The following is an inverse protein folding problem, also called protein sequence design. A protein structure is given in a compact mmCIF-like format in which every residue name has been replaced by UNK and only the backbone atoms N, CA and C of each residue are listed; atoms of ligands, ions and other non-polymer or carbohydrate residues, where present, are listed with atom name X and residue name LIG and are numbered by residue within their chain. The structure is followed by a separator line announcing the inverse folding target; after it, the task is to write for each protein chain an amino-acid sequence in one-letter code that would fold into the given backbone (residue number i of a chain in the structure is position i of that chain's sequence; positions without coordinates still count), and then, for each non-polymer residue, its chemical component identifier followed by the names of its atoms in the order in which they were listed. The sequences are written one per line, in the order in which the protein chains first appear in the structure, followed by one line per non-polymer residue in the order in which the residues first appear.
data_IF_735217977968
#
_entry.id   IF_735217977968
#
_cell.length_a   1.000
_cell.length_b   1.000
_cell.length_c   1.000
_cell.angle_alpha   90.00
_cell.angle_beta   90.00
_cell.angle_gamma   90.00
#
_symmetry.space_group_name_H-M   'P 1'
#
loop_
_entity.id
_entity.type
_entity.pdbx_description
1 polymer ?
#
# COMPACT_ATOMS: atom_id res chain seq x y z
N UNK A 1 13.02 4.49 1.67
CA UNK A 1 12.28 4.70 0.17
C UNK A 1 12.10 6.25 -0.36
N UNK A 2 12.36 6.33 -1.82
CA UNK A 2 12.80 7.60 -2.18
C UNK A 2 11.27 8.07 -2.89
N UNK A 3 10.97 9.30 -2.50
CA UNK A 3 9.82 10.22 -3.00
C UNK A 3 10.38 11.58 -3.53
N UNK A 4 9.92 12.14 -4.82
CA UNK A 4 10.59 13.52 -5.07
C UNK A 4 9.71 14.63 -4.92
N UNK A 5 10.07 15.33 -3.85
CA UNK A 5 9.24 16.77 -4.00
C UNK A 5 9.87 17.95 -5.26
N UNK A 6 8.49 18.02 -5.82
CA UNK A 6 8.28 18.42 -6.37
C UNK A 6 7.27 18.22 -7.57
N UNK A 7 5.95 19.32 -7.88
CA UNK A 7 4.85 19.57 -8.35
C UNK A 7 4.55 18.32 -9.18
N UNK A 8 3.78 17.73 -8.71
CA UNK A 8 2.87 16.49 -9.40
C UNK A 8 2.22 17.21 -10.58
N UNK A 9 2.76 16.73 -11.49
CA UNK A 9 1.71 17.18 -13.13
C UNK A 9 1.14 15.59 -13.21
N UNK A 10 -0.27 15.77 -13.47
CA UNK A 10 -0.89 14.82 -14.13
C UNK A 10 -1.13 15.42 -15.37
N UNK A 11 -1.31 14.57 -16.40
CA UNK A 11 -1.11 14.95 -18.05
C UNK A 11 -2.87 15.48 -18.41
N UNK A 12 -3.13 16.50 -19.14
CA UNK A 12 -4.88 16.75 -19.65
C UNK A 12 -5.63 15.52 -20.04
N UNK A 13 -4.97 14.62 -20.03
CA UNK A 13 -5.77 13.36 -19.93
C UNK A 13 -6.15 12.68 -19.04
N UNK A 14 -5.23 12.54 -17.63
CA UNK A 14 -5.14 12.21 -16.35
C UNK A 14 -4.47 10.52 -16.54
N UNK A 15 -3.72 10.14 -17.45
CA UNK A 15 -3.46 9.22 -17.87
C UNK A 15 -1.75 8.84 -16.97
N UNK A 16 -0.87 9.91 -16.55
CA UNK A 16 0.60 10.05 -16.19
C UNK A 16 -0.01 11.10 -15.36
N UNK A 17 1.02 10.31 -14.17
CA UNK A 17 1.68 11.46 -12.84
C UNK A 17 2.86 11.72 -13.45
N UNK A 18 3.61 12.69 -13.38
CA UNK A 18 5.12 13.07 -13.39
C UNK A 18 5.44 13.32 -11.96
N UNK A 19 6.87 12.58 -11.86
CA UNK A 19 7.14 13.13 -10.12
C UNK A 19 8.90 14.30 -10.77
N UNK A 20 8.53 15.59 -10.60
CA UNK A 20 9.61 16.49 -10.58
C UNK A 20 10.44 16.45 -9.87
N UNK A 21 11.52 16.69 -9.60
CA UNK A 21 12.08 17.43 -8.28
C UNK A 21 13.13 16.28 -7.66
N UNK A 22 14.25 16.92 -7.13
CA UNK A 22 15.14 15.90 -6.29
C UNK A 22 14.57 14.63 -5.34
N UNK A 23 15.06 13.67 -5.44
CA UNK A 23 14.59 12.25 -4.83
C UNK A 23 15.02 12.39 -2.89
N UNK A 24 13.80 12.72 -2.52
CA UNK A 24 14.39 12.89 -0.86
C UNK A 24 13.55 11.31 -0.22
N UNK A 25 14.79 10.49 0.94
CA UNK A 25 13.88 9.58 1.33
C UNK A 25 12.37 9.92 2.38
N UNK A 26 11.77 8.82 2.21
CA UNK A 26 10.62 8.88 3.07
C UNK A 26 10.72 7.66 3.52
N UNK A 27 10.26 7.59 5.34
CA UNK A 27 9.74 6.50 6.46
C UNK A 27 8.59 6.46 5.98
N UNK A 28 8.35 4.96 5.86
CA UNK A 28 7.01 4.69 5.72
C UNK A 28 6.93 4.18 7.14
N UNK A 29 5.16 4.78 7.58
CA UNK A 29 4.81 4.45 8.83
C UNK A 29 4.99 2.88 9.04
N UNK A 30 5.18 2.23 10.45
CA UNK A 30 4.39 1.40 10.71
C UNK A 30 3.16 0.74 10.47
N UNK A 31 2.89 -0.53 10.12
CA UNK A 31 1.86 -1.17 9.34
C UNK A 31 1.80 -0.43 7.86
N UNK A 32 2.53 -0.02 7.40
CA UNK A 32 2.12 0.83 5.92
C UNK A 32 0.80 0.16 5.20
N UNK A 33 1.27 -1.46 5.22
CA UNK A 33 0.60 -2.34 4.35
C UNK A 33 -0.62 -2.51 4.76
N UNK A 34 -0.78 -2.35 6.14
CA UNK A 34 -2.25 -2.92 6.01
C UNK A 34 -3.33 -0.98 6.18
N UNK A 35 -2.67 0.06 6.17
CA UNK A 35 -3.08 0.63 6.43
C UNK A 35 -3.55 2.10 5.22
N UNK A 36 -2.47 2.17 4.69
CA UNK A 36 -2.46 3.33 3.78
C UNK A 36 -2.83 2.83 2.49
N UNK A 37 -2.55 1.76 1.79
CA UNK A 37 -3.05 0.91 0.54
C UNK A 37 -4.63 0.57 0.90
N UNK A 38 -5.14 0.50 1.95
CA UNK A 38 -6.46 -0.01 2.16
C UNK A 38 -7.13 1.60 2.25
N UNK A 39 -6.90 2.35 2.40
CA UNK A 39 -7.56 3.64 2.80
C UNK A 39 -7.30 4.51 1.98
N UNK A 40 -6.54 4.59 0.63
CA UNK A 40 -6.70 4.64 -0.92
C UNK A 40 -7.92 4.32 -1.63
N UNK A 41 -8.76 5.63 -1.66
CA UNK A 41 -9.90 5.37 -3.06
C UNK A 41 -8.59 5.17 -4.52
N UNK A 42 -8.83 3.97 -5.15
CA UNK A 42 -7.70 4.48 -6.40
C UNK A 42 -9.00 4.65 -7.27
N UNK A 43 -10.08 5.16 -7.46
CA UNK A 43 -10.98 5.46 -8.27
C UNK A 43 -10.46 6.89 -8.46
N UNK A 44 -10.54 7.59 -7.45
CA UNK A 44 -10.23 9.06 -7.47
C UNK A 44 -8.80 9.48 -7.52
N UNK A 45 -8.52 9.76 -8.90
CA UNK A 45 -7.23 10.05 -9.66
C UNK A 45 -6.40 11.08 -8.62
N UNK A 46 -7.19 11.95 -8.49
CA UNK A 46 -6.81 13.32 -6.83
C UNK A 46 -6.26 12.59 -6.09
N UNK A 47 -6.45 11.27 -5.15
CA UNK A 47 -6.18 10.90 -4.32
C UNK A 47 -5.24 9.95 -4.26
N UNK A 48 -5.07 9.04 -6.07
CA UNK A 48 -3.99 8.46 -6.22
C UNK A 48 -2.97 8.95 -6.47
N UNK A 49 -3.05 10.73 -7.31
CA UNK A 49 -1.83 11.29 -6.75
C UNK A 49 -1.05 11.76 -5.57
N UNK A 50 -2.61 12.46 -4.58
CA UNK A 50 -1.70 12.68 -3.72
C UNK A 50 -0.67 11.70 -2.65
N UNK A 51 -1.37 10.69 -2.86
CA UNK A 51 -0.42 9.05 -2.70
C UNK A 51 0.53 8.92 -2.97
N UNK A 52 0.67 8.94 -4.43
CA UNK A 52 2.05 9.07 -4.75
C UNK A 52 2.89 10.60 -4.84
N UNK A 53 2.49 11.12 -4.27
CA UNK A 53 2.98 12.38 -3.87
C UNK A 53 3.80 12.31 -2.29
N UNK A 54 3.28 11.56 -1.44
CA UNK A 54 3.54 11.58 -0.07
C UNK A 54 4.15 10.17 -0.13
N UNK A 55 4.11 9.24 -0.96
CA UNK A 55 4.83 8.28 -0.79
C UNK A 55 5.78 7.47 -1.80
N UNK A 56 5.70 8.82 -2.95
CA UNK A 56 6.89 8.21 -4.03
C UNK A 56 5.80 7.70 -5.12
N UNK A 57 7.37 6.86 -5.77
CA UNK A 57 6.67 5.61 -6.88
C UNK A 57 6.51 4.25 -6.18
N UNK A 58 5.18 3.97 -6.54
CA UNK A 58 4.60 2.42 -6.16
C UNK A 58 4.76 1.52 -6.73
N UNK A 59 5.54 1.41 -7.94
CA UNK A 59 5.47 -0.15 -8.34
C UNK A 59 6.67 0.20 -9.40
N UNK A 60 7.63 -0.73 -9.46
CA UNK A 60 8.91 -0.68 -10.67
C UNK A 60 7.95 -0.25 -12.34
N UNK A 61 9.45 0.51 -12.83
CA UNK A 61 8.93 0.64 -14.55
C UNK A 61 9.24 -0.53 -15.26
N UNK A 62 9.98 -1.66 -14.47
CA UNK A 62 9.67 -2.85 -15.91
C UNK A 62 9.30 -3.96 -14.88
N UNK A 63 8.42 -3.47 -14.02
CA UNK A 63 7.43 -4.67 -13.34
C UNK A 63 7.90 -5.55 -12.80
N UNK A 64 9.22 -5.61 -12.35
CA UNK A 64 10.22 -6.88 -12.11
C UNK A 64 9.26 -7.38 -10.65
N UNK A 65 8.18 -6.53 -9.78
CA UNK A 65 7.23 -6.61 -8.82
C UNK A 65 6.48 -7.44 -8.98
N UNK A 66 5.80 -7.61 -9.95
CA UNK A 66 5.18 -8.76 -9.94
C UNK A 66 5.59 -10.14 -10.02
N UNK A 67 5.01 -10.78 -9.49
CA UNK A 67 5.15 -12.75 -9.58
C UNK A 67 5.43 -12.96 -10.59
N UNK A 68 5.73 -14.37 -10.56
CA UNK A 68 5.73 -15.16 -12.00
C UNK A 68 4.47 -15.47 -12.86
N UNK A 69 2.97 -15.18 -12.41
CA UNK A 69 1.83 -15.08 -12.78
C UNK A 69 1.91 -13.61 -13.35
N UNK A 70 2.90 -12.61 -13.49
CA UNK A 70 2.49 -11.39 -14.75
C UNK A 70 1.31 -11.86 -16.05
N UNK A 71 1.95 -13.13 -15.98
CA UNK A 71 0.62 -13.31 -17.13
C UNK A 71 -0.49 -13.64 -16.79
N UNK A 72 -0.58 -14.03 -15.93
CA UNK A 72 -1.92 -14.16 -15.04
C UNK A 72 -2.20 -12.50 -14.56
N UNK A 73 -1.48 -11.49 -13.84
CA UNK A 73 -2.09 -10.27 -13.76
C UNK A 73 -2.20 -9.48 -14.98
N UNK A 74 -1.98 -9.83 -16.17
CA UNK A 74 -2.16 -9.85 -18.22
C UNK A 74 -3.80 -10.21 -18.02
N UNK A 75 -3.99 -11.41 -17.79
CA UNK A 75 -5.11 -11.96 -18.13
C UNK A 75 -6.56 -11.72 -16.93
N UNK A 76 -6.44 -11.30 -15.65
CA UNK A 76 -7.11 -11.45 -14.77
C UNK A 76 -8.02 -10.14 -14.50
N UNK A 77 -7.63 -9.34 -14.61
CA UNK A 77 -8.10 -7.77 -15.04
C UNK A 77 -8.37 -7.17 -16.35
N UNK A 78 -7.75 -8.17 -17.00
CA UNK A 78 -7.44 -7.55 -18.23
C UNK A 78 -6.75 -5.74 -17.85
N UNK A 79 -6.88 -5.30 -18.58
CA UNK A 79 -7.07 -4.55 -19.80
C UNK A 79 -8.56 -5.36 -20.35
N UNK A 80 -9.57 -5.29 -19.44
CA UNK A 80 -10.30 -5.32 -20.45
C UNK A 80 -11.23 -3.86 -19.89
N UNK A 81 -10.38 -3.00 -19.16
CA UNK A 81 -9.60 -1.93 -20.03
C UNK A 81 -9.83 -1.73 -21.23
N UNK A 82 -9.06 -2.29 -21.80
CA UNK A 82 -8.56 -2.37 -23.43
C UNK A 82 -9.93 -2.80 -24.44
N UNK A 83 -10.80 -1.60 -23.95
CA UNK A 83 -11.63 -0.93 -24.85
C UNK A 83 -10.74 0.34 -24.90
N UNK A 84 -9.26 0.68 -24.61
CA UNK A 84 -8.02 1.58 -25.44
C UNK A 84 -7.13 0.48 -25.56
N UNK A 85 -6.51 -0.05 -26.77
CA UNK A 85 -5.19 -1.07 -26.67
C UNK A 85 -4.11 -0.63 -26.56
N UNK A 86 -3.78 0.17 -25.50
CA UNK A 86 -2.77 0.83 -25.43
C UNK A 86 -1.66 0.37 -24.27
N UNK A 87 -1.85 -0.49 -23.35
CA UNK A 87 -1.01 -0.90 -22.32
C UNK A 87 -0.42 -2.52 -22.20
N UNK A 88 -0.13 -3.01 -23.08
CA UNK A 88 0.63 -4.36 -22.98
C UNK A 88 2.07 -3.89 -22.46
N UNK A 89 2.45 -4.52 -21.13
CA UNK A 89 3.84 -4.47 -20.72
C UNK A 89 4.74 -3.68 -21.69
N UNK A 90 5.04 -4.39 -22.65
CA UNK A 90 5.82 -3.95 -23.91
C UNK A 90 5.30 -2.16 -24.19
N UNK A 91 3.88 -2.35 -24.71
CA UNK A 91 3.28 -0.82 -25.00
C UNK A 91 2.93 0.16 -23.59
N UNK A 92 3.23 -0.04 -22.55
CA UNK A 92 3.15 0.48 -21.48
C UNK A 92 4.66 1.03 -20.61
N UNK A 93 5.68 0.22 -21.20
CA UNK A 93 7.00 0.46 -21.11
C UNK A 93 7.30 1.73 -22.25
N UNK A 94 6.98 1.49 -23.10
CA UNK A 94 6.46 2.20 -24.64
C UNK A 94 6.13 3.29 -24.44
N UNK A 95 4.53 3.25 -23.75
CA UNK A 95 3.66 4.72 -23.89
C UNK A 95 4.52 5.42 -22.72
N UNK A 96 4.86 4.63 -21.93
CA UNK A 96 5.94 5.89 -20.67
C UNK A 96 7.01 6.38 -21.49
N UNK A 97 7.79 5.48 -22.16
CA UNK A 97 8.93 6.01 -23.12
C UNK A 97 8.11 7.47 -23.92
N UNK A 98 7.39 7.67 -24.85
CA UNK A 98 6.82 8.13 -25.73
C UNK A 98 6.04 9.67 -24.70
N UNK A 99 5.12 9.23 -24.35
CA UNK A 99 4.66 9.91 -23.15
C UNK A 99 5.81 11.25 -22.29
N UNK A 100 7.08 10.81 -21.83
CA UNK A 100 8.08 11.36 -21.29
C UNK A 100 8.84 12.14 -22.24
N UNK A 101 8.61 11.60 -23.58
CA UNK A 101 9.02 12.70 -24.65
C UNK A 101 7.95 14.02 -24.99
N UNK A 102 7.06 13.67 -25.13
CA UNK A 102 6.17 14.22 -25.31
C UNK A 102 5.94 15.77 -24.23
N UNK A 103 6.01 15.33 -22.91
CA UNK A 103 6.04 15.92 -21.83
C UNK A 103 7.14 16.75 -21.53
N UNK A 104 8.56 16.77 -21.98
CA UNK A 104 9.89 16.87 -21.83
C UNK A 104 10.35 16.70 -20.92
N UNK A 105 10.42 15.30 -20.48
CA UNK A 105 10.86 15.16 -19.24
C UNK A 105 12.45 14.29 -19.98
N UNK A 106 13.12 14.69 -19.38
CA UNK A 106 15.14 14.49 -19.82
C UNK A 106 15.21 13.01 -19.80
N UNK A 107 15.94 12.42 -20.88
CA UNK A 107 16.28 11.14 -21.55
C UNK A 107 16.24 9.96 -20.03
N UNK A 108 17.27 10.50 -19.31
CA UNK A 108 17.70 9.57 -18.32
C UNK A 108 17.07 9.26 -17.48
N UNK A 109 15.77 10.28 -17.09
CA UNK A 109 14.43 10.50 -16.26
C UNK A 109 13.65 9.64 -16.88
N UNK A 110 13.21 9.65 -18.46
CA UNK A 110 11.73 8.95 -18.79
C UNK A 110 11.26 7.77 -17.93
N UNK A 111 12.42 7.25 -17.69
CA UNK A 111 11.75 5.29 -17.05
C UNK A 111 10.99 5.43 -15.61
N UNK A 112 12.00 6.74 -15.07
CA UNK A 112 11.81 6.73 -13.62
C UNK A 112 10.85 7.47 -13.20
N UNK A 113 10.48 8.87 -14.14
CA UNK A 113 9.37 9.83 -13.59
C UNK A 113 8.35 9.89 -13.68
N UNK A 114 7.77 8.80 -14.46
CA UNK A 114 6.23 8.58 -14.82
C UNK A 114 5.38 7.19 -14.30
N UNK A 115 4.60 7.45 -13.74
CA UNK A 115 3.53 6.56 -13.10
C UNK A 115 2.49 7.13 -13.27
N UNK A 116 1.97 5.78 -13.83
CA UNK A 116 -0.05 5.36 -14.20
C UNK A 116 -0.68 5.29 -13.51
N UNK A 117 -1.69 6.20 -13.07
CA UNK A 117 -2.36 5.64 -11.85
C UNK A 117 -3.05 4.41 -11.47
N UNK A 118 -3.23 3.55 -12.91
CA UNK A 118 -3.48 2.17 -12.96
C UNK A 118 -2.55 1.40 -12.22
N UNK A 119 -1.14 1.61 -12.44
CA UNK A 119 0.07 0.91 -11.52
C UNK A 119 -0.01 0.94 -10.00
N UNK A 120 -0.48 2.10 -9.94
CA UNK A 120 -0.73 2.63 -7.97
C UNK A 120 -1.79 1.65 -7.25
N UNK A 121 -3.19 1.90 -8.17
CA UNK A 121 -4.15 1.30 -8.23
C UNK A 121 -4.11 -0.39 -7.74
N UNK A 122 -3.14 -1.01 -8.94
CA UNK A 122 -3.39 -2.24 -8.83
C UNK A 122 -2.66 -2.53 -7.75
N UNK A 123 -1.16 -2.20 -7.49
CA UNK A 123 -0.22 -2.51 -6.26
C UNK A 123 -1.17 -2.22 -4.77
N UNK A 124 -1.55 -1.33 -4.56
CA UNK A 124 -2.41 -0.85 -3.27
C UNK A 124 -3.87 -1.73 -3.38
N UNK A 125 -4.13 -2.07 -3.90
CA UNK A 125 -5.16 -3.03 -3.73
C UNK A 125 -4.62 -4.31 -3.58
N UNK A 126 -3.10 -4.78 -4.10
CA UNK A 126 -3.12 -6.12 -3.55
C UNK A 126 -2.04 -5.76 -2.50
N UNK A 127 -1.32 -5.22 -2.29
CA UNK A 127 -1.05 -5.00 -1.15
C UNK A 127 -1.82 -4.56 -0.19
N UNK A 128 -2.82 -4.20 0.08
CA UNK A 128 -4.21 -4.38 0.45
C UNK A 128 -4.66 -6.19 1.50
N UNK A 129 -5.43 -6.93 -0.02
CA UNK A 129 -5.09 -8.03 -0.19
C UNK A 129 -4.29 -8.77 0.53
N UNK A 130 -2.70 -8.69 0.17
CA UNK A 130 -1.63 -9.45 1.15
C UNK A 130 -1.83 -9.76 2.77
N UNK A 131 -2.52 -7.91 3.21
CA UNK A 131 -2.78 -7.64 4.23
C UNK A 131 -4.04 -8.63 4.58
N UNK A 132 -4.33 -8.61 4.04
CA UNK A 132 -6.32 -9.31 4.60
C UNK A 132 -5.52 -11.19 4.83
N UNK A 133 -5.03 -11.17 3.80
CA UNK A 133 -4.67 -12.75 3.58
C UNK A 133 -4.02 -13.15 4.81
N UNK A 134 -2.82 -12.47 5.42
CA UNK A 134 -2.01 -12.77 6.55
C UNK A 134 -3.24 -12.93 8.01
N UNK A 135 -4.26 -11.76 7.71
CA UNK A 135 -5.55 -11.48 9.49
C UNK A 135 -6.18 -13.18 8.69
N UNK A 136 -6.53 -13.28 7.91
CA UNK A 136 -7.27 -14.81 7.62
C UNK A 136 -6.61 -16.09 8.35
N UNK A 137 -5.31 -16.07 7.75
CA UNK A 137 -4.30 -16.98 8.02
C UNK A 137 -3.76 -17.11 9.51
N UNK A 138 -3.99 -15.97 10.03
CA UNK A 138 -3.73 -16.14 11.66
C UNK A 138 -5.52 -16.08 12.77
N UNK A 139 -6.34 -16.14 11.79
CA UNK A 139 -7.43 -16.22 12.18
C UNK A 139 -7.99 -17.74 11.97
N UNK A 140 -6.71 -18.32 11.61
CA UNK A 140 -7.64 -19.76 10.59
C UNK A 140 -8.94 -19.93 9.82
N UNK A 141 -8.77 -18.49 9.01
CA UNK A 141 -10.05 -18.90 7.99
C UNK A 141 -9.59 -18.84 6.33
N UNK A 142 -10.60 -19.20 5.81
CA UNK A 142 -10.05 -19.53 4.11
C UNK A 142 -9.39 -18.50 3.54
N UNK A 143 -8.48 -18.58 2.80
CA UNK A 143 -7.77 -17.40 1.98
C UNK A 143 -7.97 -17.84 0.23
N UNK A 144 -8.35 -18.70 0.51
CA UNK A 144 -9.09 -18.99 -1.19
C UNK A 144 -9.48 -17.29 -1.72
N UNK A 145 -10.98 -17.27 -1.02
CA UNK A 145 -12.25 -16.52 -1.35
C UNK A 145 -11.70 -15.36 -1.20
N UNK A 146 -10.18 -14.85 -1.15
CA UNK A 146 -9.71 -13.33 -1.80
C UNK A 146 -9.14 -13.03 -1.97
N UNK A 147 -8.67 -14.51 -2.91
CA UNK A 147 -7.68 -14.53 -3.77
C UNK A 147 -8.34 -14.83 -5.54
N UNK A 148 -9.90 -15.18 -5.31
CA UNK A 148 -10.65 -15.12 -5.98
C UNK A 148 -10.75 -13.96 -6.59
N UNK A 149 -9.87 -14.01 -8.32
CA UNK A 149 -9.70 -13.01 -9.03
C UNK A 149 -11.32 -12.55 -9.69
N UNK A 150 -11.39 -11.24 -10.19
CA UNK A 150 -12.76 -10.18 -10.89
C UNK A 150 -12.40 -11.20 -12.04
N UNK A 151 -13.48 -11.86 -12.57
CA UNK A 151 -14.34 -12.09 -13.67
C UNK A 151 -13.77 -13.60 -13.85
N UNK A 152 -13.12 -14.37 -12.91
CA UNK A 152 -12.73 -16.12 -12.63
C UNK A 152 -14.00 -16.60 -12.13
N UNK A 153 -14.27 -17.43 -13.18
CA UNK A 153 -15.49 -18.45 -12.54
C UNK A 153 -15.43 -18.84 -11.23
N UNK A 154 -14.25 -19.99 -11.04
CA UNK A 154 -13.95 -20.22 -10.18
C UNK A 154 -12.66 -19.83 -9.13
N UNK A 155 -13.83 -20.47 -8.29
CA UNK A 155 -12.50 -19.80 -6.64
C UNK A 155 -11.35 -20.68 -6.66
N UNK A 156 -10.13 -20.22 -6.34
CA UNK A 156 -8.43 -21.28 -6.36
C UNK A 156 -8.81 -22.22 -5.38
N UNK A 157 -8.23 -22.89 -5.22
CA UNK A 157 -8.06 -24.20 -3.96
C UNK A 157 -7.07 -22.99 -3.08
N UNK A 158 -7.25 -23.48 -1.49
CA UNK A 158 -6.26 -22.76 -0.60
C UNK A 158 -4.76 -23.18 -0.95
N UNK A 159 -4.52 -24.22 -1.64
CA UNK A 159 -2.88 -24.29 -1.95
C UNK A 159 -2.89 -23.40 -3.05
N UNK A 160 -3.18 -23.07 -4.03
CA UNK A 160 -3.26 -22.43 -5.18
C UNK A 160 -3.01 -20.93 -4.50
N UNK A 161 -4.23 -20.23 -3.67
CA UNK A 161 -3.97 -19.22 -3.27
C UNK A 161 -2.54 -18.84 -2.28
N UNK A 162 -2.49 -20.06 -1.61
CA UNK A 162 -0.90 -19.85 -0.75
C UNK A 162 0.16 -19.83 -2.05
N UNK A 163 0.22 -20.83 -2.42
CA UNK A 163 0.98 -20.36 -3.58
C UNK A 163 1.29 -19.46 -4.09
N UNK A 164 0.12 -18.91 -4.57
CA UNK A 164 0.29 -17.47 -5.79
C UNK A 164 0.40 -15.83 -4.58
N UNK A 165 0.09 -15.99 -3.14
CA UNK A 165 0.68 -15.37 -1.94
C UNK A 165 2.00 -15.41 -2.11
N UNK A 166 2.80 -15.99 -1.41
CA UNK A 166 4.04 -16.69 -1.41
C UNK A 166 4.83 -16.19 -2.37
N UNK A 167 4.51 -16.00 -4.05
CA UNK A 167 5.62 -15.94 -4.95
C UNK A 167 5.24 -14.49 -5.66
N UNK A 168 3.91 -13.76 -5.12
CA UNK A 168 3.84 -12.16 -5.19
C UNK A 168 4.37 -11.69 -4.10
N UNK A 169 4.41 -12.05 -2.78
CA UNK A 169 4.94 -11.16 -1.98
C UNK A 169 6.21 -11.08 -2.12
N UNK A 170 6.84 -12.52 -2.26
CA UNK A 170 8.33 -12.63 -2.68
C UNK A 170 8.47 -12.25 -3.85
N UNK A 171 8.43 -11.64 -4.98
CA UNK A 171 8.18 -10.73 -5.97
C UNK A 171 8.01 -9.43 -5.70
N UNK A 172 7.40 -8.93 -4.89
CA UNK A 172 7.32 -7.37 -4.49
C UNK A 172 8.84 -7.30 -3.42
N UNK A 173 9.25 -8.49 -2.77
CA UNK A 173 10.23 -7.81 -1.74
C UNK A 173 11.69 -8.25 -2.54
N UNK A 174 11.49 -8.48 -3.57
CA UNK A 174 12.67 -9.38 -4.09
C UNK A 174 13.90 -8.34 -4.24
N UNK A 175 13.22 -6.34 -4.22
CA UNK A 175 14.47 -5.55 -4.21
C UNK A 175 15.01 -5.95 -3.36
N UNK A 176 15.32 -6.58 -2.01
CA UNK A 176 16.03 -6.47 -0.57
C UNK A 176 16.63 -7.44 -0.91
N UNK A 177 16.68 -8.80 -1.63
CA UNK A 177 17.52 -9.32 -1.53
C UNK A 177 18.77 -9.16 -1.69
N UNK A 178 19.75 -10.09 -1.54
CA UNK A 178 21.16 -9.50 -1.50
C UNK A 178 21.46 -9.92 -3.11
N UNK A 179 22.28 -9.37 -3.54
CA UNK A 179 23.05 -9.09 -5.22
C UNK A 179 24.20 -8.66 -5.21
N UNK A 180 24.85 -9.39 -6.17
CA UNK A 180 26.31 -9.45 -6.43
C UNK A 180 26.48 -8.64 -7.73
N UNK A 181 26.86 -7.67 -8.19
CA UNK A 181 26.76 -7.42 -9.69
C UNK A 181 28.45 -6.92 -10.07
N UNK A 182 28.34 -6.79 -10.80
CA UNK A 182 30.12 -6.85 -11.72
C UNK A 182 29.66 -5.38 -12.30
N UNK A 183 30.19 -4.87 -12.68
CA UNK A 183 30.35 -3.24 -13.81
C UNK A 183 29.86 -2.15 -13.05
N UNK A 184 29.71 -1.28 -14.16
CA UNK A 184 29.59 0.09 -13.97
C UNK A 184 27.58 -0.05 -14.53
N UNK A 185 27.30 -0.59 -14.49
CA UNK A 185 25.67 -0.78 -14.42
C UNK A 185 25.04 -0.72 -13.24
N UNK A 186 25.58 -0.49 -12.20
CA UNK A 186 25.41 -0.75 -10.73
C UNK A 186 24.39 0.66 -10.25
N UNK A 187 24.21 1.77 -11.19
CA UNK A 187 23.46 2.65 -10.49
C UNK A 187 22.36 2.40 -11.04
N UNK A 188 21.99 1.65 -11.76
CA UNK A 188 20.70 1.53 -12.25
C UNK A 188 19.82 0.55 -11.85
N UNK A 189 20.09 0.20 -10.75
CA UNK A 189 19.03 -0.60 -10.32
C UNK A 189 17.42 -0.43 -9.88
N UNK A 190 16.70 -1.36 -9.52
CA UNK A 190 15.39 -1.38 -8.56
C UNK A 190 15.59 -0.53 -7.27
N UNK A 191 15.04 0.41 -7.50
CA UNK A 191 14.84 1.53 -6.54
C UNK A 191 14.06 1.25 -5.59
N UNK A 192 13.65 0.98 -4.26
CA UNK A 192 12.84 0.29 -3.27
C UNK A 192 11.39 1.78 -3.60
N UNK A 193 10.34 0.60 -4.40
CA UNK A 193 8.82 1.59 -4.03
C UNK A 193 8.13 1.54 -2.74
N UNK A 194 7.22 1.98 -2.88
CA UNK A 194 6.31 1.89 -2.04
C UNK A 194 5.37 1.08 -1.36
N UNK A 195 5.19 0.11 -2.44
CA UNK A 195 4.93 -1.68 -2.77
C UNK A 195 5.52 -2.35 -2.27
N UNK A 196 6.82 -2.60 -3.02
CA UNK A 196 8.19 -3.38 -2.35
C UNK A 196 8.47 -3.02 -0.98
N UNK A 197 8.67 -2.00 -0.76
CA UNK A 197 8.85 -1.56 0.98
C UNK A 197 7.66 -1.69 1.50
N UNK A 198 6.28 -1.68 1.58
CA UNK A 198 5.28 -2.33 1.90
C UNK A 198 5.25 -3.79 2.73
N UNK A 199 5.43 -4.99 0.97
CA UNK A 199 5.60 -6.28 0.94
C UNK A 199 6.66 -6.84 1.88
N UNK A 200 8.03 -5.85 2.25
CA UNK A 200 9.34 -5.91 3.58
C UNK A 200 8.68 -6.41 4.76
N UNK A 201 7.93 -4.89 4.69
CA UNK A 201 7.30 -4.97 6.19
C UNK A 201 6.55 -5.78 6.62
N UNK A 202 5.30 -6.48 5.30
CA UNK A 202 4.77 -7.35 6.22
C UNK A 202 5.59 -9.08 6.42
N UNK A 203 6.32 -9.19 5.41
CA UNK A 203 7.04 -10.19 5.84
C UNK A 203 8.21 -10.13 7.24
N UNK A 204 8.59 -8.79 7.47
CA UNK A 204 9.18 -8.74 8.55
C UNK A 204 8.55 -8.75 9.70
N UNK A 205 7.08 -8.74 9.74
CA UNK A 205 5.81 -8.30 10.95
C UNK A 205 5.70 -10.22 10.51
N UNK A 206 5.89 -10.86 9.41
CA UNK A 206 5.07 -12.26 9.72
C UNK A 206 6.60 -13.03 10.62
N UNK A 207 7.65 -12.75 10.00
CA UNK A 207 8.98 -13.57 10.22
C UNK A 207 9.00 -13.23 11.90
N UNK A 208 8.52 -11.76 12.59
CA UNK A 208 9.11 -11.48 13.87
C UNK A 208 8.01 -11.03 14.63
N UNK A 209 6.79 -12.65 13.88
CA UNK A 209 5.67 -13.49 14.86
C UNK A 209 4.53 -11.62 15.60
N UNK A 210 4.77 -10.60 14.41
CA UNK A 210 4.18 -9.33 15.82
C UNK A 210 2.51 -9.51 15.65
N UNK A 211 2.22 -9.29 16.86
CA UNK A 211 0.79 -9.19 16.86
C UNK A 211 -0.39 -8.29 16.53
N UNK A 212 -0.95 -8.63 15.65
CA UNK A 212 -2.37 -7.99 15.54
C UNK A 212 -3.48 -7.72 15.86
N UNK A 213 -3.85 -6.06 16.11
CA UNK A 213 -5.45 -5.93 17.11
C UNK A 213 -6.00 -4.89 16.18
N UNK A 214 -7.35 -4.77 16.50
CA UNK A 214 -8.11 -3.90 16.83
C UNK A 214 -8.39 -2.97 17.24
N UNK A 215 -8.33 -1.48 16.85
CA UNK A 215 -8.36 -0.44 17.69
C UNK A 215 -9.99 -0.16 18.72
N UNK A 216 -9.35 -0.34 19.66
CA UNK A 216 -10.17 -0.36 20.86
C UNK A 216 -11.16 1.32 20.77
N UNK A 217 -11.28 1.70 19.90
CA UNK A 217 -11.96 3.04 19.58
C UNK A 217 -13.10 3.01 18.60
N UNK A 218 -14.21 3.19 19.38
CA UNK A 218 -15.91 3.04 18.74
C UNK A 218 -16.08 3.22 17.48
N UNK A 219 -15.45 4.39 17.38
CA UNK A 219 -15.50 4.61 16.04
C UNK A 219 -14.25 4.25 14.32
N UNK A 220 -13.51 3.32 14.95
CA UNK A 220 -12.62 3.06 14.55
C UNK A 220 -12.40 1.98 13.96
N UNK A 221 -12.01 0.29 14.80
CA UNK A 221 -12.13 -0.69 14.86
C UNK A 221 -10.89 -0.60 13.71
N UNK A 222 -10.27 -0.13 13.11
CA UNK A 222 -9.08 -0.51 12.11
C UNK A 222 -8.43 -1.54 12.94
N UNK A 223 -8.26 -2.57 12.05
CA UNK A 223 -6.40 -3.46 12.47
C UNK A 223 -4.98 -2.58 12.62
N UNK A 224 -4.38 -2.89 13.75
CA UNK A 224 -2.45 -2.54 13.14
C UNK A 224 -1.57 -3.42 14.22
N UNK A 225 -0.41 -3.28 14.05
CA UNK A 225 0.34 -3.93 14.94
C UNK A 225 1.01 -2.93 15.70
N UNK A 226 1.35 -1.76 15.32
CA UNK A 226 2.01 -0.72 16.66
C UNK A 226 1.10 0.63 16.26
N UNK A 227 0.96 1.40 17.56
CA UNK A 227 0.20 2.60 17.74
C UNK A 227 1.53 3.83 17.13
N UNK A 228 0.45 4.77 16.53
CA UNK A 228 1.91 5.51 16.30
C UNK A 228 1.51 7.01 16.62
N UNK A 229 2.79 7.65 16.44
CA UNK A 229 2.95 8.74 17.20
C UNK A 229 3.05 9.14 18.62
N UNK A 230 3.72 8.28 19.38
CA UNK A 230 4.30 8.14 20.33
C UNK A 230 5.94 7.81 20.65
N UNK A 231 6.24 7.48 19.84
CA UNK A 231 8.00 7.07 20.23
C UNK A 231 8.53 8.53 19.04
N UNK A 232 9.13 9.44 19.61
CA UNK A 232 10.11 10.37 19.15
C UNK A 232 11.28 9.53 19.22
N UNK A 233 11.49 8.49 20.38
CA UNK A 233 12.83 7.95 20.66
C UNK A 233 12.81 5.83 20.74
N UNK A 234 12.24 5.80 19.35
CA UNK A 234 11.92 4.30 19.19
C UNK A 234 11.85 3.09 19.70
N UNK A 235 11.24 3.68 21.29
CA UNK A 235 10.23 2.77 22.50
C UNK A 235 9.20 2.58 22.24
N UNK A 236 8.89 1.31 21.62
CA UNK A 236 7.70 0.76 20.97
C UNK A 236 7.38 -0.14 22.04
N UNK A 237 6.35 -0.01 22.58
CA UNK A 237 5.69 -1.07 23.78
C UNK A 237 4.84 -1.65 23.22
N UNK A 238 5.39 -2.91 22.76
CA UNK A 238 4.21 -4.18 21.95
C UNK A 238 3.26 -4.48 22.50
N UNK A 239 3.11 -4.32 24.57
CA UNK A 239 2.23 -5.17 25.35
C UNK A 239 1.44 -3.27 25.91
N UNK A 240 -0.10 -3.67 25.81
CA UNK A 240 -0.52 -2.55 27.10
C UNK A 240 -1.28 -1.98 25.85
N UNK A 241 -1.22 -1.82 24.22
CA UNK A 241 -1.73 -0.89 23.19
C UNK A 241 -2.97 -0.94 22.54
N UNK A 242 -4.11 -0.30 23.15
CA UNK A 242 -5.31 -0.68 23.01
C UNK A 242 -5.93 0.33 21.74
N UNK A 243 -5.24 1.08 21.04
CA UNK A 243 -5.61 2.58 20.11
C UNK A 243 -4.45 2.62 18.88
N UNK A 244 -5.20 2.38 17.67
CA UNK A 244 -3.64 2.55 16.64
C UNK A 244 -3.33 3.74 16.51
N UNK A 245 -3.57 4.74 17.46
CA UNK A 245 -2.62 6.20 17.34
C UNK A 245 -3.23 7.05 18.67
N UNK A 246 -2.58 7.90 18.78
CA UNK A 246 -2.88 8.90 19.96
C UNK A 246 -4.33 9.80 19.97
N UNK A 247 -4.56 9.87 18.27
CA UNK A 247 -5.77 10.70 18.30
C UNK A 247 -7.04 9.50 18.56
N UNK A 248 -7.11 8.10 18.18
CA UNK A 248 -8.29 7.87 18.65
C UNK A 248 -7.98 7.43 19.95
N UNK A 249 -7.10 7.48 20.87
CA UNK A 249 -7.24 7.33 22.42
C UNK A 249 -8.08 8.35 22.83
N UNK A 250 -7.43 9.64 22.35
CA UNK A 250 -8.06 10.86 23.04
C UNK A 250 -8.96 10.96 22.64
N UNK A 251 -9.41 10.71 21.47
CA UNK A 251 -11.25 11.17 20.72
C UNK A 251 -12.21 10.08 21.84
N UNK A 252 -11.52 8.70 22.15
CA UNK A 252 -12.76 7.41 23.28
C UNK A 252 -12.12 8.35 24.55
N UNK A 253 -11.41 8.50 25.25
CA UNK A 253 -10.83 9.38 26.37
C UNK A 253 -12.45 10.55 26.60
N UNK A 254 -12.19 10.93 25.77
CA UNK A 254 -13.57 12.51 25.60
C UNK A 254 -14.59 11.97 25.40
N UNK A 255 -15.30 10.48 24.67
CA UNK A 255 -16.63 9.99 24.49
C UNK A 255 -16.85 9.94 25.96
N UNK A 256 -15.83 8.86 26.47
CA UNK A 256 -16.01 8.42 28.07
C UNK A 256 -16.75 9.53 29.13
N UNK A 257 -15.66 10.40 28.84
CA UNK A 257 -15.38 12.06 29.95
C UNK A 257 -17.35 11.91 29.71
N UNK A 258 -17.39 12.29 28.41
CA UNK A 258 -18.92 13.33 28.31
C UNK A 258 -19.86 11.94 28.70
N UNK A 259 -19.83 10.77 28.42
CA UNK A 259 -20.60 9.93 28.82
C UNK A 259 -20.86 9.49 30.27
N UNK A 260 -19.57 9.82 31.09
CA UNK A 260 -19.62 9.97 32.57
C UNK A 260 -20.53 11.25 32.94
N UNK A 261 -20.49 11.76 32.38
CA UNK A 261 -20.48 13.81 32.95
C UNK A 261 -22.22 13.27 32.63
N UNK A 262 -22.42 13.03 31.56
CA UNK A 262 -24.34 12.83 31.23
C UNK A 262 -24.74 11.99 32.37
N UNK A 263 -24.04 11.09 32.37
CA UNK A 263 -24.55 9.82 33.63
C UNK A 263 -24.71 10.41 35.17
N UNK A 264 -23.52 11.38 35.34
CA UNK A 264 -23.69 12.55 36.82
C UNK A 264 -24.62 13.33 36.84
N UNK A 265 -25.67 13.60 35.79
CA UNK A 265 -26.42 14.92 35.75
C UNK A 265 -27.65 14.08 35.82
N UNK A 266 -27.84 12.80 34.97
CA UNK A 266 -29.15 12.31 35.18
C UNK A 266 -29.52 11.44 36.58
N UNK A 267 -28.29 11.33 37.52
CA UNK A 267 -28.17 10.55 38.79
C UNK A 267 -28.36 11.76 39.74
N UNK A 268 -28.27 12.70 39.27
CA UNK A 268 -28.71 14.40 40.59
C UNK A 268 -29.50 14.62 40.37
N UNK A 269 -30.67 14.82 38.81
CA UNK A 269 -31.52 14.88 38.88
C UNK A 269 -32.99 14.23 39.35
N UNK A 270 -32.54 12.83 39.81
CA UNK A 270 -33.21 12.27 40.14
C UNK A 270 -34.11 11.93 41.67
N UNK A 271 -33.11 12.66 42.50
CA UNK A 271 -33.01 12.78 44.02
C UNK A 271 -34.35 14.24 44.43
N UNK A 272 -35.38 14.58 43.39
CA UNK A 272 -35.93 15.99 43.86
C UNK A 272 -37.19 15.69 43.40
N UNK A 273 -37.82 13.91 43.61
CA UNK A 273 -39.17 13.79 43.94
C UNK A 273 -39.66 13.47 45.06
#
# INVERSE_FOLDING_TARGET
MLVRDARLEVTRDGTWIVLWGEPRPVELPPDFYLREPAALDVEDIAAVTAFVGQWGRFGDHEHRDFGANANEVRRTFGWQAAQRRELYGNDLAAARFRSAGQLGVPVERRAFDLVHPIEVRYRAARLAQFGQTVLALRAGEPIAPLWQQLGERAQPSEDDALRTFAAEVSAAASVFHVRLDVGPTAELWQQPTGYSAGALQLLNDLAGDVPYRRCASETCGRVFTRQRGRSEYGQHRQTGVRFCSRSCARAQGERERRRRARHRDTTKGGHRG
#
